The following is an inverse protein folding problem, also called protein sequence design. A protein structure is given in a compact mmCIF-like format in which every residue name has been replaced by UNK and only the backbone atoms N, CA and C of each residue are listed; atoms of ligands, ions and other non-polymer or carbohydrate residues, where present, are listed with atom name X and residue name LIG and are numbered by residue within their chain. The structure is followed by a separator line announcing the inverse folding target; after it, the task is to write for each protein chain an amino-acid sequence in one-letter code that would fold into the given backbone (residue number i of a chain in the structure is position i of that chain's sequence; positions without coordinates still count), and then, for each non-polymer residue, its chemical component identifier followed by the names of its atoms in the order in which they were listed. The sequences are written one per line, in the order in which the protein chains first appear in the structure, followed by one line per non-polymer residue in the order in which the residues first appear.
data_IF_499962606397
#
_entry.id   IF_499962606397
#
_cell.length_a   1.000
_cell.length_b   1.000
_cell.length_c   1.000
_cell.angle_alpha   90.00
_cell.angle_beta   90.00
_cell.angle_gamma   90.00
#
_symmetry.space_group_name_H-M   'P 1'
#
loop_
_entity.id
_entity.type
_entity.pdbx_description
1 polymer ?
#
# COMPACT_ATOMS: atom_id res chain seq x y z
N UNK A 1 20.29 20.03 29.53
CA UNK A 1 19.69 20.31 28.46
C UNK A 1 18.21 19.31 28.29
N UNK A 2 17.41 19.76 27.58
CA UNK A 2 15.71 18.57 27.91
C UNK A 2 16.22 18.34 26.53
N UNK A 3 15.85 16.66 26.30
CA UNK A 3 15.74 15.98 25.26
C UNK A 3 14.43 15.54 24.99
N UNK A 4 14.08 15.21 23.77
CA UNK A 4 12.46 14.85 23.40
C UNK A 4 12.84 13.58 22.73
N UNK A 5 12.02 12.31 22.86
CA UNK A 5 12.43 11.13 22.66
C UNK A 5 10.85 10.87 21.62
N UNK A 6 11.49 10.03 20.79
CA UNK A 6 10.63 9.36 19.89
C UNK A 6 10.01 8.08 19.91
N UNK A 7 9.01 7.92 21.27
CA UNK A 7 8.73 6.44 21.60
C UNK A 7 8.04 5.94 20.43
N UNK A 8 8.43 4.61 20.48
CA UNK A 8 7.48 3.85 19.16
C UNK A 8 7.36 4.19 17.52
N UNK A 9 7.59 4.85 17.24
CA UNK A 9 8.21 5.14 15.51
C UNK A 9 7.09 4.52 15.21
N UNK A 10 6.50 4.86 13.95
CA UNK A 10 6.05 3.84 12.97
C UNK A 10 6.37 3.78 12.19
N UNK A 11 7.34 2.77 11.32
CA UNK A 11 7.98 2.98 10.50
C UNK A 11 7.14 2.38 8.93
N UNK A 12 7.48 3.38 8.01
CA UNK A 12 7.63 2.93 6.57
C UNK A 12 8.83 2.78 5.88
N UNK A 13 7.99 1.58 4.84
CA UNK A 13 9.48 1.07 4.05
C UNK A 13 9.30 1.66 2.46
N UNK A 14 10.26 2.55 2.08
CA UNK A 14 10.04 3.03 0.61
C UNK A 14 11.11 2.50 -0.32
N UNK A 15 11.02 1.82 -1.83
CA UNK A 15 11.77 1.51 -2.28
C UNK A 15 11.30 1.80 -3.90
N UNK A 16 12.41 1.96 -5.13
CA UNK A 16 11.65 1.84 -6.66
C UNK A 16 12.09 0.20 -7.21
N UNK A 17 11.59 -0.05 -7.47
CA UNK A 17 11.39 -1.11 -8.43
C UNK A 17 12.07 -0.91 -10.01
N UNK A 18 12.33 -1.78 -10.69
CA UNK A 18 12.57 -1.53 -12.06
C UNK A 18 12.07 -2.38 -12.97
N UNK A 19 10.63 -1.82 -12.89
CA UNK A 19 9.84 -2.80 -13.88
C UNK A 19 9.09 -2.24 -14.90
N UNK A 20 9.08 -2.93 -16.19
CA UNK A 20 8.44 -2.31 -17.14
C UNK A 20 6.81 -1.94 -16.99
N UNK A 21 6.76 -0.73 -17.03
CA UNK A 21 5.35 -0.01 -16.52
C UNK A 21 4.32 0.05 -17.52
N UNK A 22 5.05 -0.11 -18.63
CA UNK A 22 4.29 0.14 -19.71
C UNK A 22 3.53 -1.69 -19.89
N UNK A 23 4.66 -2.45 -19.87
CA UNK A 23 3.98 -3.96 -19.74
C UNK A 23 2.80 -4.25 -18.68
N UNK A 24 3.28 -3.94 -17.02
CA UNK A 24 2.12 -4.00 -16.39
C UNK A 24 0.89 -3.60 -16.62
N UNK A 25 1.03 -1.90 -17.06
CA UNK A 25 -0.29 -1.43 -16.68
C UNK A 25 -0.75 -1.45 -18.42
N UNK A 26 -0.53 -2.53 -19.31
CA UNK A 26 -1.25 -2.84 -20.56
C UNK A 26 -1.99 -4.51 -20.11
N UNK A 27 -0.81 -4.87 -19.62
CA UNK A 27 -1.49 -6.23 -18.97
C UNK A 27 -2.95 -5.92 -18.07
N UNK A 28 -2.80 -5.00 -17.11
CA UNK A 28 -4.02 -4.20 -16.05
C UNK A 28 -4.95 -4.45 -16.83
N UNK A 29 -5.19 -3.30 -18.16
CA UNK A 29 -5.93 -3.02 -18.58
C UNK A 29 -6.69 -3.61 -19.61
N UNK A 30 -5.87 -4.59 -20.13
CA UNK A 30 -6.96 -6.07 -20.73
C UNK A 30 -7.38 -6.85 -19.78
N UNK A 31 -6.88 -7.01 -17.74
CA UNK A 31 -7.82 -7.50 -17.47
C UNK A 31 -8.83 -6.81 -16.92
N UNK A 32 -8.66 -5.64 -16.95
CA UNK A 32 -9.70 -4.73 -16.17
C UNK A 32 -10.77 -4.35 -17.53
N UNK A 33 -11.20 -4.99 -19.03
CA UNK A 33 -11.99 -4.88 -19.66
C UNK A 33 -12.67 -6.34 -19.49
N UNK A 34 -11.79 -7.23 -19.95
CA UNK A 34 -12.42 -8.94 -19.35
C UNK A 34 -13.05 -9.30 -18.17
N UNK A 35 -12.79 -8.01 -16.54
CA UNK A 35 -13.47 -8.65 -15.46
C UNK A 35 -14.72 -7.82 -15.52
N UNK A 36 -16.29 -7.86 -14.91
CA UNK A 36 -16.89 -6.84 -14.33
C UNK A 36 -16.30 -6.46 -13.09
N UNK A 37 -15.40 -5.27 -12.99
CA UNK A 37 -14.75 -5.01 -12.06
C UNK A 37 -16.32 -4.18 -11.53
N UNK A 38 -15.98 -4.36 -9.54
CA UNK A 38 -16.79 -3.78 -9.28
C UNK A 38 -16.18 -2.45 -8.53
N UNK A 39 -16.96 -1.48 -8.98
CA UNK A 39 -16.80 -0.30 -8.47
C UNK A 39 -17.33 -0.29 -6.82
N UNK A 40 -16.15 -0.45 -6.12
CA UNK A 40 -16.36 -0.37 -4.47
C UNK A 40 -17.07 0.83 -3.89
N UNK A 41 -18.16 1.20 -3.47
CA UNK A 41 -18.69 2.27 -3.25
C UNK A 41 -18.00 2.78 -2.13
N UNK A 42 -17.74 1.99 -1.28
CA UNK A 42 -16.78 2.23 0.03
C UNK A 42 -15.56 3.06 -0.66
N UNK A 43 -14.94 2.25 -1.47
CA UNK A 43 -13.38 2.69 -1.85
C UNK A 43 -13.79 3.99 -2.64
N UNK A 44 -14.66 3.96 -3.88
CA UNK A 44 -14.87 4.43 -4.63
C UNK A 44 -14.04 4.29 -5.72
N UNK A 45 -13.35 3.31 -6.23
CA UNK A 45 -12.54 3.18 -7.00
C UNK A 45 -13.26 1.63 -7.84
N UNK A 46 -12.48 1.28 -9.43
CA UNK A 46 -12.20 0.19 -10.04
C UNK A 46 -11.43 -0.60 -9.58
N UNK A 47 -11.94 -1.67 -8.88
CA UNK A 47 -10.73 -2.83 -8.09
C UNK A 47 -11.28 -4.43 -8.47
N UNK A 48 -9.91 -4.80 -8.92
CA UNK A 48 -10.16 -6.29 -8.77
C UNK A 48 -10.12 -7.25 -7.30
N UNK A 49 -10.10 -6.26 -6.27
CA UNK A 49 -10.19 -7.12 -5.10
C UNK A 49 -11.41 -7.90 -5.22
N UNK A 50 -11.05 -9.20 -4.37
CA UNK A 50 -12.59 -9.83 -4.79
C UNK A 50 -13.08 -10.29 -5.51
N UNK A 51 -12.57 -10.18 -7.34
CA UNK A 51 -12.75 -10.48 -8.22
C UNK A 51 -12.04 -11.16 -8.92
N UNK A 52 -10.70 -10.79 -8.56
CA UNK A 52 -9.75 -11.24 -9.54
C UNK A 52 -8.47 -11.12 -8.37
N UNK A 53 -7.64 -12.44 -8.17
CA UNK A 53 -6.33 -12.61 -7.15
C UNK A 53 -5.81 -12.47 -8.41
N UNK A 54 -4.81 -11.48 -8.40
CA UNK A 54 -3.02 -11.51 -9.09
C UNK A 54 -2.12 -12.34 -8.59
N UNK A 55 -2.13 -12.97 -7.47
CA UNK A 55 -1.66 -13.96 -7.07
C UNK A 55 -1.61 -15.32 -8.37
N UNK A 56 -2.45 -15.63 -8.78
CA UNK A 56 -3.11 -16.66 -9.49
C UNK A 56 -2.89 -16.24 -10.75
N UNK A 57 -2.61 -15.31 -11.37
CA UNK A 57 -1.87 -14.82 -12.67
C UNK A 57 -0.23 -15.08 -13.05
N UNK A 58 0.14 -15.85 -13.30
CA UNK A 58 1.45 -16.13 -13.59
C UNK A 58 2.75 -14.95 -14.51
N UNK A 59 1.82 -13.88 -15.03
CA UNK A 59 2.37 -12.42 -15.33
C UNK A 59 2.87 -11.54 -14.31
N UNK A 60 2.21 -11.58 -12.87
CA UNK A 60 2.62 -11.52 -12.06
C UNK A 60 3.93 -12.27 -10.81
N UNK A 61 3.55 -13.24 -11.18
CA UNK A 61 5.24 -14.02 -10.24
C UNK A 61 6.39 -12.88 -10.17
N UNK A 62 7.21 -12.63 -11.20
CA UNK A 62 8.25 -11.63 -10.92
C UNK A 62 8.01 -10.75 -10.32
N UNK A 63 7.14 -9.74 -10.29
CA UNK A 63 6.43 -9.03 -9.15
C UNK A 63 6.07 -9.50 -8.13
N UNK A 64 5.43 -10.52 -7.61
CA UNK A 64 5.28 -10.94 -6.45
C UNK A 64 6.52 -11.65 -5.93
N UNK A 65 7.52 -11.78 -6.50
CA UNK A 65 8.81 -12.21 -5.78
C UNK A 65 9.46 -11.13 -5.21
N UNK A 66 9.70 -10.03 -5.89
CA UNK A 66 9.97 -8.53 -5.17
C UNK A 66 9.32 -8.23 -4.07
N UNK A 67 7.67 -7.97 -4.27
CA UNK A 67 7.11 -7.91 -3.46
C UNK A 67 6.92 -8.65 -1.68
N UNK A 68 7.59 -10.16 -2.12
CA UNK A 68 8.39 -10.84 -0.63
C UNK A 68 9.13 -10.57 -0.38
N UNK A 69 10.04 -10.03 -1.32
CA UNK A 69 11.83 -9.95 -0.70
C UNK A 69 11.72 -8.47 0.38
N UNK A 70 11.15 -7.51 -0.46
CA UNK A 70 10.70 -6.12 0.35
C UNK A 70 10.31 -6.29 1.15
N UNK A 71 9.28 -7.48 1.35
CA UNK A 71 7.96 -7.20 2.71
C UNK A 71 8.92 -8.27 3.69
N UNK A 72 9.64 -9.07 3.32
CA UNK A 72 11.15 -9.66 4.30
C UNK A 72 12.20 -8.83 4.81
N UNK A 73 12.53 -7.98 4.01
CA UNK A 73 13.50 -7.08 4.31
C UNK A 73 13.05 -6.06 4.96
N UNK A 74 11.55 -5.50 5.42
CA UNK A 74 11.27 -4.96 6.00
C UNK A 74 10.68 -4.92 7.37
N UNK A 75 10.55 -6.80 6.98
CA UNK A 75 10.14 -7.60 8.25
C UNK A 75 11.43 -7.70 9.36
N UNK A 76 12.72 -8.02 8.70
CA UNK A 76 13.77 -7.85 9.32
C UNK A 76 14.18 -6.55 10.18
N UNK A 77 13.87 -5.38 9.39
CA UNK A 77 13.97 -4.51 10.10
C UNK A 77 12.95 -4.00 11.27
N UNK A 78 11.85 -4.80 11.27
CA UNK A 78 11.55 -4.83 12.65
C UNK A 78 11.43 -5.96 13.48
N UNK A 79 12.87 -6.65 13.21
CA UNK A 79 13.38 -7.64 14.43
C UNK A 79 12.58 -9.00 13.92
N UNK A 80 12.05 -9.14 13.31
CA UNK A 80 11.74 -10.92 12.93
C UNK A 80 12.89 -11.82 12.22
N UNK A 81 12.53 -13.00 12.59
CA UNK A 81 14.14 -13.61 12.58
C UNK A 81 13.33 -14.57 11.11
N UNK A 82 14.30 -15.32 11.01
CA UNK A 82 14.31 -16.74 9.53
C UNK A 82 13.19 -16.92 9.55
N UNK A 83 13.15 -17.65 10.68
CA UNK A 83 11.93 -18.75 10.76
C UNK A 83 10.45 -18.25 10.93
N UNK A 84 10.10 -16.82 11.13
CA UNK A 84 8.63 -16.10 10.91
C UNK A 84 8.78 -15.51 9.42
N UNK A 85 10.05 -15.36 8.62
CA UNK A 85 9.96 -14.64 7.37
C UNK A 85 9.95 -16.12 6.51
N UNK A 86 10.66 -17.13 6.68
CA UNK A 86 10.25 -18.57 6.02
C UNK A 86 8.83 -18.87 5.46
N UNK A 87 8.33 -18.54 6.60
CA UNK A 87 6.36 -18.72 6.83
C UNK A 87 5.37 -17.83 6.34
N UNK A 88 6.18 -16.59 5.66
CA UNK A 88 5.22 -15.48 5.12
C UNK A 88 5.26 -15.50 3.51
N UNK A 89 4.12 -15.38 3.18
CA UNK A 89 3.76 -15.60 1.32
C UNK A 89 2.86 -14.38 0.97
N UNK A 90 2.75 -14.05 0.02
CA UNK A 90 1.82 -13.12 -0.57
C UNK A 90 0.37 -13.71 -0.02
N UNK A 91 -0.08 -13.25 0.52
CA UNK A 91 -1.74 -13.29 0.85
C UNK A 91 -2.80 -13.18 -0.38
N UNK A 92 -3.03 -11.96 -0.30
CA UNK A 92 -3.64 -11.24 -1.47
C UNK A 92 -2.88 -10.49 -2.28
N UNK A 93 -3.51 -9.72 -3.54
CA UNK A 93 -3.02 -9.15 -4.58
C UNK A 93 -3.78 -8.82 -5.70
N UNK A 94 -4.04 -7.57 -5.83
CA UNK A 94 -5.10 -7.04 -6.35
C UNK A 94 -4.50 -5.93 -6.86
N UNK A 95 -5.34 -5.25 -7.85
CA UNK A 95 -4.77 -3.72 -9.21
C UNK A 95 -6.35 -2.88 -8.56
N UNK A 96 -5.99 -1.65 -8.38
CA UNK A 96 -6.77 -0.57 -8.51
C UNK A 96 -6.78 0.33 -9.57
N UNK A 97 -7.98 0.64 -10.31
CA UNK A 97 -7.62 1.61 -11.26
C UNK A 97 -8.81 3.06 -10.77
N UNK A 98 -8.24 4.24 -10.06
CA UNK A 98 -8.67 5.33 -9.86
C UNK A 98 -8.92 6.49 -10.64
N UNK A 99 -9.99 7.30 -11.01
CA UNK A 99 -10.51 8.28 -11.90
C UNK A 99 -10.64 9.25 -11.29
N UNK A 100 -10.70 10.55 -12.06
CA UNK A 100 -10.67 12.09 -11.56
C UNK A 100 -11.81 11.89 -10.09
N UNK A 101 -11.83 12.69 -9.50
CA UNK A 101 -12.29 12.35 -8.42
C UNK A 101 -12.62 11.33 -7.19
N UNK A 102 -12.07 10.27 -7.80
CA UNK A 102 -12.11 8.69 -7.18
C UNK A 102 -11.10 8.75 -5.61
N UNK A 103 -11.24 8.60 -4.74
CA UNK A 103 -10.64 8.58 -3.46
C UNK A 103 -10.43 6.78 -2.54
N UNK A 104 -9.74 6.23 -2.03
CA UNK A 104 -9.64 4.97 -0.78
C UNK A 104 -10.05 6.08 0.33
N UNK A 105 -10.87 5.65 0.99
CA UNK A 105 -11.42 5.90 2.18
C UNK A 105 -10.32 5.52 3.61
N UNK A 106 -10.02 5.96 4.53
CA UNK A 106 -9.53 5.44 5.77
C UNK A 106 -10.13 4.11 6.28
N UNK A 107 -8.76 3.41 5.89
CA UNK A 107 -9.11 1.63 6.15
C UNK A 107 -7.66 1.15 6.83
N UNK A 108 -8.19 0.01 7.50
CA UNK A 108 -7.01 -0.71 7.56
C UNK A 108 -6.82 -2.05 7.30
N UNK A 109 -5.85 -3.51 6.77
CA UNK A 109 -5.71 -4.87 6.29
C UNK A 109 -6.05 -5.45 7.43
N UNK A 110 -7.35 -6.16 7.90
CA UNK A 110 -7.33 -6.82 9.59
C UNK A 110 -6.06 -8.29 8.83
N UNK A 111 -6.45 -9.20 9.77
CA UNK A 111 -5.54 -10.20 9.82
C UNK A 111 -4.04 -10.37 8.57
N UNK A 112 -3.63 -9.25 8.06
CA UNK A 112 -1.95 -9.98 7.17
C UNK A 112 -1.33 -8.81 8.02
N UNK A 113 -0.33 -8.99 7.95
CA UNK A 113 1.05 -8.41 8.71
C UNK A 113 1.92 -6.78 7.73
N UNK A 114 1.87 -7.32 6.55
CA UNK A 114 2.64 -6.71 6.11
C UNK A 114 1.58 -6.02 4.83
N UNK A 115 1.19 -4.72 4.51
CA UNK A 115 0.39 -4.15 3.28
C UNK A 115 1.23 -3.72 2.17
N UNK A 116 1.16 -3.33 0.88
CA UNK A 116 1.74 -2.90 -0.09
C UNK A 116 0.96 -2.09 -0.69
N UNK A 117 1.97 -1.28 -1.78
CA UNK A 117 1.62 0.03 -2.57
C UNK A 117 2.03 -0.31 -3.43
N UNK A 118 2.32 -0.61 -4.47
CA UNK A 118 3.16 -0.84 -6.06
C UNK A 118 2.35 0.28 -6.89
N UNK A 119 3.20 1.83 -7.31
CA UNK A 119 2.68 2.55 -8.08
C UNK A 119 2.77 2.08 -10.00
N UNK A 120 1.72 1.40 -11.00
CA UNK A 120 2.05 1.94 -12.35
C UNK A 120 2.06 3.08 -13.02
N UNK A 121 0.77 3.71 -12.21
CA UNK A 121 0.62 4.96 -13.04
C UNK A 121 0.02 5.98 -11.80
N UNK A 122 0.31 6.92 -11.58
CA UNK A 122 0.35 8.07 -10.98
C UNK A 122 0.23 9.52 -11.39
N UNK A 123 -0.39 10.67 -11.19
CA UNK A 123 0.46 12.11 -11.23
C UNK A 123 0.95 12.70 -10.15
N UNK A 124 1.63 13.57 -10.09
CA UNK A 124 2.29 14.33 -8.90
C UNK A 124 1.74 14.97 -7.77
N UNK A 125 0.45 15.03 -8.12
CA UNK A 125 -0.44 15.18 -6.94
C UNK A 125 -1.30 14.28 -6.10
N UNK A 126 -0.82 12.87 -6.60
CA UNK A 126 -1.32 11.83 -6.01
C UNK A 126 -0.48 11.32 -4.87
N UNK A 127 -0.90 11.29 -2.93
CA UNK A 127 -0.24 11.01 -1.95
C UNK A 127 -1.37 10.01 -1.60
N UNK A 128 -0.25 9.19 -0.71
CA UNK A 128 -0.94 8.25 0.38
C UNK A 128 -0.91 8.81 1.46
N UNK A 129 -2.05 8.66 2.66
CA UNK A 129 -2.22 9.29 3.84
C UNK A 129 -1.73 7.94 4.87
N UNK A 130 -1.33 8.48 5.42
CA UNK A 130 -1.06 7.69 6.96
C UNK A 130 -1.36 8.23 7.96
N UNK A 131 -1.93 7.54 9.02
CA UNK A 131 -2.94 8.00 10.51
C UNK A 131 -2.29 7.69 11.38
N UNK A 132 -1.75 8.70 12.24
CA UNK A 132 -1.77 8.13 14.07
C UNK A 132 -2.80 7.32 14.49
N UNK A 133 -2.29 6.88 15.09
CA UNK A 133 -3.06 5.43 16.18
C UNK A 133 -3.46 5.51 17.70
N UNK A 134 -2.76 7.06 17.89
CA UNK A 134 -3.49 7.97 19.21
C UNK A 134 -3.75 8.98 19.33
N UNK A 135 -4.80 9.38 19.91
CA UNK A 135 -5.01 10.58 19.63
C UNK A 135 -4.61 11.55 20.63
N UNK A 136 -4.53 12.76 20.24
CA UNK A 136 -4.25 14.03 21.48
C UNK A 136 -5.60 14.81 22.24
N UNK A 137 -5.91 14.46 23.33
CA UNK A 137 -6.88 15.30 23.95
C UNK A 137 -7.28 16.62 23.33
N UNK A 138 -6.26 17.21 23.38
CA UNK A 138 -6.16 18.80 23.08
C UNK A 138 -5.21 18.90 21.83
N UNK A 139 -5.57 19.61 20.55
CA UNK A 139 -4.79 19.34 19.57
C UNK A 139 -3.99 21.09 19.91
N UNK A 140 -2.74 20.82 19.09
CA UNK A 140 -1.63 22.18 19.15
C UNK A 140 -2.26 23.05 18.46
N UNK A 141 -2.15 24.15 18.37
CA UNK A 141 -2.23 25.11 17.37
C UNK A 141 -1.57 25.10 15.82
N UNK A 142 0.12 24.37 16.30
CA UNK A 142 0.77 24.35 15.02
C UNK A 142 1.22 22.75 15.28
N UNK A 143 1.05 21.85 14.47
CA UNK A 143 1.50 20.79 13.78
C UNK A 143 3.03 20.78 13.81
N UNK A 144 3.90 19.39 14.28
CA UNK A 144 5.14 19.42 14.00
C UNK A 144 5.31 17.90 14.00
N UNK A 145 6.37 17.12 13.52
CA UNK A 145 6.29 15.82 13.52
C UNK A 145 6.28 15.18 14.86
N UNK A 146 5.67 16.09 15.85
CA UNK A 146 5.15 14.77 17.32
C UNK A 146 3.72 15.12 17.62
N UNK A 147 2.95 15.89 16.61
CA UNK A 147 1.81 16.14 16.90
C UNK A 147 1.04 16.11 15.45
N UNK A 148 1.44 15.85 14.27
CA UNK A 148 0.67 16.11 12.91
C UNK A 148 0.11 14.62 12.76
N UNK A 149 -1.30 14.90 12.53
CA UNK A 149 -2.74 13.71 12.64
C UNK A 149 -2.28 12.65 11.67
N UNK A 150 -1.55 13.29 10.89
CA UNK A 150 -0.95 12.14 9.40
C UNK A 150 -0.07 12.83 8.69
N UNK A 151 0.68 11.45 7.94
CA UNK A 151 1.59 12.04 7.26
C UNK A 151 1.57 11.21 6.41
N UNK A 152 1.89 12.06 4.82
CA UNK A 152 1.78 11.97 3.57
C UNK A 152 2.86 11.53 2.60
N UNK A 153 2.95 10.73 1.71
CA UNK A 153 3.76 10.50 0.91
C UNK A 153 3.15 10.76 -0.69
N UNK A 154 3.99 11.18 -1.58
CA UNK A 154 3.83 11.13 -2.90
C UNK A 154 3.74 9.91 -3.70
N UNK A 155 3.02 10.04 -4.22
CA UNK A 155 2.20 8.23 -5.16
C UNK A 155 3.46 8.04 -6.57
N UNK A 156 4.49 7.97 -6.35
CA UNK A 156 5.58 7.88 -7.48
C UNK A 156 5.83 6.61 -8.23
N UNK A 157 5.50 6.49 -10.24
CA UNK A 157 5.50 5.62 -10.75
C UNK A 157 7.04 4.63 -9.90
N UNK A 158 6.70 3.23 -10.27
CA UNK A 158 7.85 2.67 -9.77
C UNK A 158 8.18 2.07 -8.22
N UNK A 159 7.44 3.16 -7.78
CA UNK A 159 7.38 3.02 -6.34
C UNK A 159 6.97 2.13 -5.57
N UNK A 160 7.62 1.49 -4.46
CA UNK A 160 7.09 0.44 -3.53
C UNK A 160 7.09 0.69 -2.07
N UNK A 161 5.56 1.11 -1.11
CA UNK A 161 5.88 1.40 -0.30
C UNK A 161 4.83 0.28 0.45
N UNK A 162 5.79 -0.22 1.67
CA UNK A 162 5.29 -1.18 2.42
C UNK A 162 4.58 -1.04 3.90
N UNK A 163 3.84 -0.51 4.82
CA UNK A 163 3.36 -0.70 6.05
C UNK A 163 2.79 -1.69 7.09
N UNK A 164 2.63 -1.59 8.68
CA UNK A 164 1.95 -2.53 8.93
C UNK A 164 0.50 -2.74 8.65
N UNK A 165 0.16 -3.67 8.48
CA UNK A 165 -1.21 -4.15 7.72
C UNK A 165 -2.57 -3.59 8.74
N UNK A 166 -2.05 -3.15 10.76
CA UNK A 166 -2.96 -2.29 10.97
C UNK A 166 -2.85 -0.67 10.92
N UNK A 167 -2.05 -0.20 9.72
CA UNK A 167 -1.83 1.10 10.08
C UNK A 167 -3.02 2.02 9.17
N UNK A 168 -3.89 2.51 10.14
CA UNK A 168 -4.67 3.42 8.98
C UNK A 168 -4.04 4.41 7.85
N UNK A 169 -4.45 3.76 6.54
CA UNK A 169 -4.29 4.65 5.64
C UNK A 169 -5.65 4.96 4.90
N UNK A 170 -5.08 5.58 3.76
CA UNK A 170 -6.23 6.63 2.69
C UNK A 170 -5.35 7.00 1.32
N UNK A 171 -5.98 7.41 0.38
CA UNK A 171 -5.74 8.13 -0.64
C UNK A 171 -6.72 9.16 -0.93
N UNK A 172 -6.15 10.49 -1.20
CA UNK A 172 -6.90 11.37 -1.48
C UNK A 172 -7.51 11.53 -2.93
N UNK A 173 -9.02 12.34 -3.20
CA UNK A 173 -9.20 12.78 -4.28
C UNK A 173 -7.82 12.61 -5.42
N UNK A 174 -8.53 11.57 -6.55
CA UNK A 174 -7.74 12.02 -7.60
C UNK A 174 -8.21 13.37 -8.34
N UNK A 175 -7.03 13.86 -8.63
CA UNK A 175 -7.31 15.34 -9.04
C UNK A 175 -7.25 15.29 -10.48
N UNK A 176 -5.86 14.47 -11.33
CA UNK A 176 -5.51 14.84 -12.68
C UNK A 176 -5.57 13.21 -13.41
N UNK A 177 -5.40 13.11 -14.34
CA UNK A 177 -5.66 11.64 -15.16
C UNK A 177 -5.63 10.68 -14.40
N UNK A 178 -5.26 9.30 -14.36
CA UNK A 178 -5.13 8.07 -14.09
C UNK A 178 -4.10 7.77 -12.61
N UNK A 179 -5.14 6.72 -11.58
CA UNK A 179 -4.17 6.47 -10.89
C UNK A 179 -4.04 5.03 -11.37
N UNK A 180 -3.00 3.92 -11.04
CA UNK A 180 -2.90 2.39 -11.39
C UNK A 180 -2.29 2.17 -10.09
N UNK A 181 -2.65 1.34 -9.48
CA UNK A 181 -1.45 0.55 -7.86
C UNK A 181 -2.19 -0.75 -7.55
N UNK A 182 -1.22 -1.52 -7.84
CA UNK A 182 -0.89 -3.03 -7.49
C UNK A 182 -1.17 -2.92 -5.64
N UNK A 183 -1.61 -3.43 -4.73
CA UNK A 183 -2.20 -3.50 -3.64
C UNK A 183 -2.36 -4.88 -3.13
N UNK A 184 -1.16 -5.12 -2.11
CA UNK A 184 -1.17 -6.58 -1.61
C UNK A 184 -1.00 -7.07 -0.30
N UNK A 185 -1.11 -8.25 0.11
CA UNK A 185 -1.17 -8.24 1.62
C UNK A 185 0.00 -9.52 1.86
N UNK A 186 0.71 -9.60 3.37
CA UNK A 186 1.71 -10.63 3.35
C UNK A 186 1.09 -10.92 4.13
N UNK A 187 0.63 -12.81 4.22
CA UNK A 187 0.05 -13.85 5.60
C UNK A 187 1.49 -14.05 6.48
N UNK A 188 0.65 -14.59 7.02
CA UNK A 188 1.60 -16.19 7.86
C UNK A 188 1.07 -17.41 8.07
N UNK A 189 1.91 -18.02 7.64
CA UNK A 189 1.33 -19.82 7.70
C UNK A 189 1.72 -20.03 10.08
N UNK A 190 0.95 -19.87 9.97
CA UNK A 190 0.79 -21.07 11.27
C UNK A 190 0.99 -22.53 10.90
N UNK A 191 1.90 -23.13 11.38
CA UNK A 191 2.13 -24.87 10.97
C UNK A 191 1.61 -25.43 12.01
#
# INVERSE_FOLDING_TARGET
MSEIDSLFPVPIYKTFLSEDLSRVKKHIIKLSKKLSLNRNTILNVDTSHNVYDLVNDSFFVPLLNDFLLHSRTFLVALGYDKHFLDKCFVESCWFNISSKTDSLAKHIHPGSIVSGAFYVESSPTDHIYFYRTDDMILPPNNHNKYSTKYVSYPCTPNQLILFKSNLNHSTGAQKEGKKIVISFNIGYKNL
#
